data_IF_667984323515
#
_entry.id   IF_667984323515
#
_cell.length_a   1.000
_cell.length_b   1.000
_cell.length_c   1.000
_cell.angle_alpha   90.00
_cell.angle_beta   90.00
_cell.angle_gamma   90.00
#
_symmetry.space_group_name_H-M   'P 1'
#
loop_
_entity.id
_entity.type
_entity.pdbx_description
1 polymer ?
#
# COMPACT_ATOMS: atom_id res chain seq x y z
N UNK A 1 -1.49 13.75 23.63
CA UNK A 1 -3.12 12.67 23.13
C UNK A 1 -2.61 12.08 21.61
N UNK A 2 -2.39 10.96 21.54
CA UNK A 2 -2.32 10.20 20.51
C UNK A 2 -3.51 10.37 19.55
N UNK A 3 -3.36 10.63 18.43
CA UNK A 3 -4.07 11.10 17.59
C UNK A 3 -4.65 9.85 17.07
N UNK A 4 -5.66 9.27 17.13
CA UNK A 4 -6.25 7.92 17.05
C UNK A 4 -6.84 8.04 15.27
N UNK A 5 -6.21 7.54 14.43
CA UNK A 5 -6.91 7.94 13.19
C UNK A 5 -7.95 6.43 12.94
N UNK A 6 -9.01 6.79 12.72
CA UNK A 6 -9.69 5.12 12.01
C UNK A 6 -10.22 5.36 10.19
N UNK A 7 -10.79 4.55 10.33
CA UNK A 7 -11.53 4.36 8.54
C UNK A 7 -11.57 5.80 8.43
N UNK A 8 -13.04 6.12 9.37
CA UNK A 8 -13.84 7.75 8.83
C UNK A 8 -12.66 8.44 8.54
N UNK A 9 -11.70 8.71 9.75
CA UNK A 9 -11.00 10.11 9.85
C UNK A 9 -9.87 9.72 8.61
N UNK A 10 -9.19 8.73 8.47
CA UNK A 10 -8.37 8.30 7.17
C UNK A 10 -9.47 8.71 5.66
N UNK A 11 -10.53 8.54 5.83
CA UNK A 11 -11.22 8.41 4.39
C UNK A 11 -11.65 10.22 4.27
N UNK A 12 -11.55 11.02 5.42
CA UNK A 12 -12.24 12.65 5.51
C UNK A 12 -10.91 13.27 5.30
N UNK A 13 -9.51 12.94 5.16
CA UNK A 13 -8.35 13.86 5.12
C UNK A 13 -8.14 13.43 3.48
N UNK A 14 -7.68 14.84 3.07
CA UNK A 14 -7.64 14.88 1.66
C UNK A 14 -6.07 14.49 1.14
N UNK A 15 -5.42 14.90 -0.12
CA UNK A 15 -4.28 14.39 -0.20
C UNK A 15 -3.32 15.75 0.29
N UNK A 16 -3.55 16.78 0.67
CA UNK A 16 -2.99 18.04 1.23
C UNK A 16 -2.44 17.59 2.63
N UNK A 17 -3.92 17.25 3.52
CA UNK A 17 -4.22 17.08 4.94
C UNK A 17 -2.70 15.63 4.80
N UNK A 18 -2.86 14.73 4.37
CA UNK A 18 -1.81 13.96 4.46
C UNK A 18 -0.40 13.81 3.90
N UNK A 19 -0.43 14.93 3.27
CA UNK A 19 0.91 15.50 2.98
C UNK A 19 1.54 16.31 4.45
N UNK A 20 0.44 17.47 4.85
CA UNK A 20 0.71 17.88 5.87
C UNK A 20 1.10 17.56 7.49
N UNK A 21 0.46 15.95 7.52
CA UNK A 21 0.75 15.21 8.68
C UNK A 21 2.04 14.29 8.11
N UNK A 22 2.53 14.44 7.12
CA UNK A 22 3.82 14.24 6.61
C UNK A 22 5.31 14.69 6.97
N UNK A 23 4.92 16.10 7.15
CA UNK A 23 5.57 17.76 7.02
C UNK A 23 5.72 17.71 8.50
N UNK A 24 4.68 17.22 9.27
CA UNK A 24 4.75 17.37 11.06
C UNK A 24 5.99 16.69 11.38
N UNK A 25 6.35 15.43 10.60
CA UNK A 25 7.33 14.97 11.00
C UNK A 25 7.32 13.13 11.25
N UNK A 26 8.11 12.39 11.70
CA UNK A 26 8.28 10.83 11.90
C UNK A 26 7.03 10.67 12.39
N UNK A 27 6.64 11.22 14.07
CA UNK A 27 5.92 10.73 14.99
C UNK A 27 4.76 10.44 14.69
N UNK A 28 4.33 11.77 13.61
CA UNK A 28 3.10 11.77 13.41
C UNK A 28 2.69 10.71 11.92
N UNK A 29 3.44 10.91 11.30
CA UNK A 29 3.64 9.93 10.01
C UNK A 29 3.50 8.61 10.42
N UNK A 30 3.70 7.86 11.58
CA UNK A 30 4.05 7.12 12.27
C UNK A 30 2.54 6.03 12.08
N UNK A 31 2.14 7.86 13.20
CA UNK A 31 0.83 7.03 13.78
C UNK A 31 -0.60 6.80 12.51
N UNK A 32 -0.52 7.31 11.49
CA UNK A 32 -0.96 7.43 10.28
C UNK A 32 -0.68 6.27 9.71
N UNK A 33 0.32 5.98 9.37
CA UNK A 33 0.72 4.72 8.51
C UNK A 33 0.56 3.61 9.44
N UNK A 34 0.87 3.03 10.95
CA UNK A 34 0.18 2.17 11.84
C UNK A 34 -0.66 2.01 11.74
N UNK A 35 -1.87 3.23 11.42
CA UNK A 35 -3.46 2.98 11.71
C UNK A 35 -3.50 2.43 10.20
N UNK A 36 -3.21 2.76 9.15
CA UNK A 36 -3.26 2.53 8.07
C UNK A 36 -3.03 0.67 7.91
N UNK A 37 -1.67 0.26 8.05
CA UNK A 37 -1.32 -1.20 8.43
C UNK A 37 -2.39 -2.16 9.02
N UNK A 38 -3.00 -1.03 10.29
CA UNK A 38 -3.82 -1.59 11.14
C UNK A 38 -4.98 -2.15 10.86
N UNK A 39 -5.42 -1.40 9.68
CA UNK A 39 -6.78 -1.92 9.16
C UNK A 39 -6.72 -2.89 8.14
N UNK A 40 -5.59 -3.37 7.51
CA UNK A 40 -5.34 -4.04 6.46
C UNK A 40 -4.49 -5.52 7.00
N UNK A 41 -5.47 -6.51 6.39
CA UNK A 41 -5.15 -7.61 6.58
C UNK A 41 -3.28 -8.60 5.84
N UNK A 42 -2.81 -8.87 6.86
CA UNK A 42 -1.35 -9.40 6.36
C UNK A 42 -1.34 -11.30 5.74
N UNK A 43 -1.19 -11.55 4.93
CA UNK A 43 -1.20 -12.60 4.27
C UNK A 43 -0.85 -13.63 5.30
N UNK A 44 -1.01 -14.73 5.14
CA UNK A 44 0.05 -16.21 5.93
C UNK A 44 1.30 -15.80 5.53
N UNK A 45 2.31 -16.34 6.57
CA UNK A 45 3.65 -15.86 5.34
C UNK A 45 3.85 -14.89 4.49
N UNK A 46 3.96 -13.59 4.92
CA UNK A 46 4.07 -12.38 4.31
C UNK A 46 4.03 -11.28 5.94
N UNK A 47 4.80 -10.34 5.70
CA UNK A 47 5.13 -9.15 6.08
C UNK A 47 4.78 -7.73 6.01
N UNK A 48 4.19 -7.08 6.69
CA UNK A 48 3.84 -5.30 6.23
C UNK A 48 5.00 -4.84 6.44
N UNK A 49 5.37 -3.59 5.99
CA UNK A 49 6.60 -2.63 6.40
C UNK A 49 5.64 -1.48 6.19
N UNK A 50 6.04 -0.24 6.99
CA UNK A 50 5.71 1.13 6.36
C UNK A 50 6.33 1.67 6.75
N UNK A 51 6.55 2.96 5.66
CA UNK A 51 7.64 3.83 5.26
C UNK A 51 7.29 4.71 6.54
N UNK A 52 8.61 5.24 7.17
CA UNK A 52 8.50 5.93 8.07
C UNK A 52 9.39 7.56 7.77
N UNK A 53 10.70 7.26 6.82
CA UNK A 53 10.89 8.60 6.61
C UNK A 53 11.44 8.29 4.36
N UNK A 54 11.80 7.73 4.60
CA UNK A 54 12.39 7.34 2.83
C UNK A 54 12.58 5.89 2.35
N UNK A 55 12.52 5.51 3.27
CA UNK A 55 13.03 3.78 3.20
C UNK A 55 12.81 3.08 1.81
N UNK A 56 11.14 3.29 1.31
CA UNK A 56 10.90 3.01 -0.04
C UNK A 56 10.84 4.26 -1.02
N UNK A 57 11.58 5.25 -0.71
CA UNK A 57 11.72 6.38 -2.11
C UNK A 57 11.12 7.85 -0.90
N UNK A 58 10.04 7.73 -0.26
CA UNK A 58 9.66 8.68 0.20
C UNK A 58 7.90 9.45 0.03
N UNK A 59 7.89 9.10 -1.41
CA UNK A 59 6.80 9.25 -2.47
C UNK A 59 5.47 9.92 -2.01
N UNK A 60 5.16 8.95 -0.98
CA UNK A 60 3.64 8.89 -0.21
C UNK A 60 3.65 9.45 1.24
N UNK A 61 2.72 10.21 1.77
CA UNK A 61 2.53 10.27 3.04
C UNK A 61 2.68 8.99 3.58
N UNK A 62 1.88 8.20 3.31
CA UNK A 62 1.82 6.64 3.77
C UNK A 62 2.08 5.60 2.40
N UNK A 63 2.81 4.77 3.01
CA UNK A 63 3.56 3.78 2.04
C UNK A 63 3.52 2.47 2.79
N UNK A 64 2.94 1.30 2.67
CA UNK A 64 2.79 0.16 3.47
C UNK A 64 3.28 -0.77 2.46
N UNK A 65 4.21 -1.72 2.56
CA UNK A 65 5.25 -2.79 1.18
C UNK A 65 4.83 -4.17 2.25
N UNK A 66 4.02 -4.82 1.21
CA UNK A 66 3.74 -6.20 2.00
C UNK A 66 4.73 -7.18 1.20
N UNK A 67 5.16 -8.06 1.37
CA UNK A 67 6.42 -8.68 1.40
C UNK A 67 6.13 -10.21 1.34
N UNK A 68 6.57 -11.32 0.87
CA UNK A 68 6.32 -12.86 1.32
C UNK A 68 7.55 -12.61 2.02
N UNK A 69 7.73 -13.53 2.77
CA UNK A 69 8.73 -14.43 4.11
C UNK A 69 9.79 -14.88 3.48
N UNK A 70 11.34 -14.15 3.19
CA UNK A 70 12.38 -15.19 2.39
C UNK A 70 12.36 -15.17 1.24
N UNK A 71 11.14 -14.42 0.14
CA UNK A 71 11.30 -13.84 -1.00
C UNK A 71 11.25 -12.34 -0.94
N UNK A 72 12.22 -11.62 -1.60
CA UNK A 72 12.26 -10.48 -2.37
C UNK A 72 11.89 -9.99 -3.75
N UNK A 73 11.46 -10.92 -4.73
CA UNK A 73 11.02 -11.42 -5.99
C UNK A 73 9.70 -10.13 -6.58
N UNK A 74 9.06 -9.99 -5.81
CA UNK A 74 8.08 -8.77 -5.85
C UNK A 74 7.33 -8.23 -4.50
N UNK A 75 6.72 -7.02 -4.32
CA UNK A 75 5.84 -6.76 -3.26
C UNK A 75 5.07 -6.04 -3.67
N UNK A 76 4.03 -6.01 -2.66
CA UNK A 76 2.85 -4.78 -2.93
C UNK A 76 3.02 -3.97 -2.14
N UNK A 77 2.71 -2.13 -2.85
CA UNK A 77 2.47 -0.92 -2.05
C UNK A 77 1.20 -0.84 -1.93
N UNK A 78 0.61 -0.95 -0.87
CA UNK A 78 -0.42 0.66 -0.54
C UNK A 78 0.31 1.88 -0.19
N UNK A 79 -0.12 2.68 -0.97
CA UNK A 79 0.10 4.10 -1.24
C UNK A 79 -1.23 5.29 -0.88
N UNK A 80 -0.79 5.90 -0.29
CA UNK A 80 -1.81 6.95 -0.02
C UNK A 80 -2.20 8.02 -1.03
N UNK A 81 -3.03 8.66 -1.13
CA UNK A 81 -3.15 10.01 -1.72
C UNK A 81 -1.98 11.12 -1.22
N UNK A 82 -1.65 11.90 -1.78
CA UNK A 82 -0.42 12.77 -2.12
C UNK A 82 0.22 14.11 -2.93
N UNK A 83 1.24 14.18 -2.90
CA UNK A 83 1.44 15.25 -4.64
C UNK A 83 1.82 14.09 -5.47
N UNK A 84 2.15 12.70 -5.43
CA UNK A 84 2.23 11.64 -6.59
C UNK A 84 1.03 11.55 -7.07
N UNK A 85 0.00 11.23 -6.58
CA UNK A 85 -1.40 11.29 -6.90
C UNK A 85 -2.36 11.37 -5.72
N UNK A 86 -3.20 11.54 -6.61
CA UNK A 86 -4.85 11.56 -5.49
C UNK A 86 -5.45 10.66 -5.19
N UNK A 87 -5.38 9.45 -5.31
CA UNK A 87 -5.94 8.18 -5.10
C UNK A 87 -5.14 7.37 -4.19
N UNK A 88 -5.93 6.77 -3.16
CA UNK A 88 -5.26 5.31 -2.49
C UNK A 88 -4.63 4.37 -3.77
N UNK A 89 -3.73 3.19 -3.99
CA UNK A 89 -3.16 3.09 -4.89
C UNK A 89 -2.70 1.50 -4.49
N UNK A 90 -3.05 0.15 -4.88
CA UNK A 90 -1.94 -0.64 -4.67
C UNK A 90 -1.38 -1.35 -5.93
N UNK A 91 -0.41 -1.22 -5.83
CA UNK A 91 0.72 -1.26 -6.62
C UNK A 91 1.60 -2.22 -6.46
N UNK A 92 1.76 -3.23 -8.00
CA UNK A 92 3.10 -4.38 -7.04
C UNK A 92 4.09 -3.58 -8.03
N UNK A 93 5.65 -4.32 -7.26
CA UNK A 93 6.50 -3.71 -7.87
C UNK A 93 7.22 -4.88 -7.75
N UNK A 94 8.52 -4.70 -8.54
CA UNK A 94 9.36 -6.54 -9.02
C UNK A 94 10.73 -5.94 -7.74
N UNK A 95 11.61 -6.57 -7.24
CA UNK A 95 12.90 -6.32 -6.47
C UNK A 95 13.81 -5.55 -7.38
N UNK A 96 13.77 -5.88 -9.11
CA UNK A 96 14.61 -4.76 -9.67
C UNK A 96 13.82 -3.89 -10.60
N UNK A 97 12.77 -3.32 -9.97
CA UNK A 97 11.89 -2.43 -10.78
C UNK A 97 11.57 -2.53 -11.90
N UNK A 98 11.87 -3.40 -12.86
CA UNK A 98 11.55 -4.04 -13.91
C UNK A 98 9.93 -3.70 -14.16
N UNK A 99 9.12 -4.37 -13.17
CA UNK A 99 7.39 -4.40 -13.39
C UNK A 99 7.19 -2.86 -12.41
N UNK A 100 6.27 -2.49 -12.58
CA UNK A 100 5.69 -1.19 -11.93
C UNK A 100 4.55 -1.13 -12.35
N UNK A 101 3.52 -1.84 -11.46
CA UNK A 101 1.86 -1.54 -11.95
C UNK A 101 0.85 -1.30 -10.93
N UNK A 102 -0.10 -0.60 -11.10
CA UNK A 102 -0.65 0.11 -10.47
C UNK A 102 -2.19 -1.42 -10.83
N UNK A 103 -2.12 -2.38 -9.58
CA UNK A 103 -3.40 -3.34 -9.54
C UNK A 103 -4.82 -2.75 -9.19
N UNK A 104 -4.73 -1.83 -8.05
CA UNK A 104 -6.20 -1.27 -8.00
C UNK A 104 -6.03 0.48 -7.43
N UNK A 105 -7.05 1.25 -7.84
CA UNK A 105 -7.49 2.40 -6.98
C UNK A 105 -8.56 2.75 -6.47
N UNK A 106 -8.59 3.91 -6.14
CA UNK A 106 -10.16 4.44 -5.43
C UNK A 106 -9.71 5.95 -4.55
N UNK A 107 -10.38 6.31 -4.71
CA UNK A 107 -10.14 7.54 -4.04
C UNK A 107 -10.74 7.81 -2.32
N UNK A 108 -11.00 6.85 -1.97
CA UNK A 108 -10.64 6.50 -0.49
C UNK A 108 -10.35 4.96 0.01
N UNK A 109 -9.59 4.57 1.09
CA UNK A 109 -9.34 3.13 1.52
C UNK A 109 -10.40 2.49 1.87
N UNK A 110 -10.36 1.52 1.09
CA UNK A 110 -11.17 0.25 1.04
C UNK A 110 -10.51 -1.33 1.96
N UNK A 111 -10.25 -1.45 2.86
CA UNK A 111 -9.73 -1.98 3.85
C UNK A 111 -10.02 -3.27 3.16
N UNK A 112 -11.06 -3.61 3.15
CA UNK A 112 -11.44 -5.01 2.71
C UNK A 112 -11.04 -5.42 1.50
N UNK A 113 -11.40 -4.54 0.46
CA UNK A 113 -11.51 -4.60 -0.95
C UNK A 113 -9.40 -4.38 -0.97
N UNK A 114 -8.79 -4.01 -0.85
CA UNK A 114 -7.22 -3.99 -0.78
C UNK A 114 -6.65 -5.60 -0.15
N UNK A 115 -7.57 -5.76 0.73
CA UNK A 115 -6.87 -7.07 1.56
C UNK A 115 -7.36 -8.37 0.49
N UNK A 116 -8.44 -7.42 -0.09
CA UNK A 116 -8.59 -9.32 -0.37
C UNK A 116 -7.96 -9.36 -2.12
N UNK A 117 -7.29 -8.27 -2.24
CA UNK A 117 -6.55 -7.99 -3.92
C UNK A 117 -5.13 -8.73 -2.78
N UNK A 118 -4.64 -8.32 -1.77
CA UNK A 118 -3.10 -8.94 -1.28
C UNK A 118 -3.04 -10.64 -0.94
N UNK A 119 -4.41 -10.48 -0.54
CA UNK A 119 -4.92 -12.07 -0.02
C UNK A 119 -4.67 -12.78 -1.14
N UNK A 120 -5.06 -12.28 -2.48
CA UNK A 120 -5.25 -13.07 -3.62
C UNK A 120 -4.10 -13.21 -4.73
N UNK A 121 -3.72 -12.15 -4.65
CA UNK A 121 -1.51 -11.59 -5.25
C UNK A 121 -0.75 -13.24 -4.39
N UNK A 122 -1.24 -13.05 -2.52
CA UNK A 122 -0.42 -13.70 -2.25
C UNK A 122 -0.67 -15.43 -2.61
N UNK A 123 -1.70 -15.62 -2.93
CA UNK A 123 -2.84 -16.72 -3.12
C UNK A 123 -1.65 -17.12 -4.66
N UNK A 124 -1.66 -16.40 -5.52
CA UNK A 124 -1.14 -16.64 -7.01
C UNK A 124 0.56 -16.67 -6.85
N UNK A 125 1.39 -16.04 -5.65
CA UNK A 125 2.61 -16.79 -5.48
C UNK A 125 2.96 -17.87 -5.24
N UNK A 126 1.77 -18.67 -4.61
CA UNK A 126 1.98 -19.87 -4.20
C UNK A 126 1.93 -20.78 -5.33
N UNK A 127 1.78 -20.53 -6.61
CA UNK A 127 1.37 -20.85 -7.82
C UNK A 127 2.80 -20.37 -8.66
N UNK A 128 4.06 -19.80 -8.31
CA UNK A 128 5.23 -19.33 -8.30
C UNK A 128 4.84 -18.51 -9.88
N UNK A 129 3.48 -17.83 -9.57
CA UNK A 129 3.76 -16.39 -10.48
C UNK A 129 4.70 -15.47 -10.33
N UNK A 130 5.33 -14.76 -11.02
CA UNK A 130 6.74 -13.89 -11.69
C UNK A 130 5.27 -12.30 -11.40
N UNK A 131 5.67 -11.65 -11.20
CA UNK A 131 5.81 -10.14 -10.73
C UNK A 131 4.98 -9.81 -12.47
N UNK A 132 5.08 -9.99 -13.49
CA UNK A 132 4.59 -9.69 -15.23
C UNK A 132 3.55 -10.72 -14.81
N UNK A 133 3.68 -12.41 -14.52
CA UNK A 133 2.21 -12.94 -14.46
C UNK A 133 1.08 -12.32 -14.07
N UNK A 134 1.69 -12.14 -12.88
CA UNK A 134 0.47 -11.46 -11.59
C UNK A 134 0.03 -10.06 -12.65
N UNK A 135 0.93 -9.59 -13.25
CA UNK A 135 0.63 -8.00 -13.94
C UNK A 135 0.07 -8.28 -15.07
N UNK A 136 -0.01 -9.19 -15.59
CA UNK A 136 -0.79 -9.82 -16.93
C UNK A 136 -2.29 -10.22 -16.94
N UNK A 137 -2.21 -10.89 -15.42
CA UNK A 137 -3.99 -11.48 -15.17
C UNK A 137 -4.50 -10.33 -14.58
N UNK A 138 -3.60 -9.40 -13.71
CA UNK A 138 -4.72 -8.17 -13.08
C UNK A 138 -5.31 -7.12 -13.91
N UNK A 139 -4.74 -7.31 -15.41
CA UNK A 139 -4.74 -6.17 -16.25
C UNK A 139 -6.17 -6.12 -16.89
N UNK A 140 -6.81 -6.74 -16.29
CA UNK A 140 -8.48 -6.70 -16.62
C UNK A 140 -9.56 -6.29 -15.86
N UNK A 141 -8.81 -5.81 -14.51
CA UNK A 141 -9.27 -5.34 -13.26
C UNK A 141 -9.33 -4.02 -12.88
N UNK A 142 -8.89 -2.94 -13.63
CA UNK A 142 -8.41 -1.68 -13.50
C UNK A 142 -10.16 -1.24 -13.19
N UNK A 143 -11.14 -1.62 -12.46
CA UNK A 143 -12.13 -0.55 -12.26
C UNK A 143 -12.44 0.83 -11.68
N UNK A 144 -12.32 1.99 -12.36
CA UNK A 144 -12.50 3.22 -11.59
C UNK A 144 -13.75 3.38 -10.98
#
# INVERSE_FOLDING_TARGET
>A
MTLHYDLTRINALTASDMEFIRQQGEDARRALSDAVTGLLTVPQGWRVCAEYRSEFGGFFPVQCRFSADGSDDWHLCVCSPGEVSPHWLLVLLSSGGEVVRTLYQNDSLQPERVSQLITQMAGMRRFNCTARTVANLMSEEVTA
#
